data_IF_044646569159
#
_entry.id   IF_044646569159
#
_cell.length_a   1.000
_cell.length_b   1.000
_cell.length_c   1.000
_cell.angle_alpha   90.00
_cell.angle_beta   90.00
_cell.angle_gamma   90.00
#
_symmetry.space_group_name_H-M   'P 1'
#
loop_
_entity.id
_entity.type
_entity.pdbx_description
1 polymer ?
#
# COMPACT_ATOMS: atom_id res chain seq x y z
N UNK A 1 -6.56 7.21 4.90
CA UNK A 1 -7.12 8.03 3.60
C UNK A 1 -8.28 7.72 3.01
N UNK A 2 -10.05 8.52 3.13
CA UNK A 2 -10.70 8.13 2.80
C UNK A 2 -11.36 8.59 1.41
N UNK A 3 -11.15 7.49 0.70
CA UNK A 3 -11.63 7.68 -0.77
C UNK A 3 -12.79 7.48 -1.54
N UNK A 4 -13.97 7.50 -0.17
CA UNK A 4 -15.28 7.13 -0.54
C UNK A 4 -15.39 5.77 -1.11
N UNK A 5 -15.10 4.97 -2.30
CA UNK A 5 -15.05 4.31 -2.90
C UNK A 5 -13.48 3.52 -3.64
N UNK A 6 -13.40 2.49 -3.31
CA UNK A 6 -11.52 2.31 -3.04
C UNK A 6 -11.32 1.28 -4.54
N UNK A 7 -11.24 1.68 -5.42
CA UNK A 7 -10.65 1.73 -7.10
C UNK A 7 -9.62 1.15 -6.71
N UNK A 8 -8.85 1.63 -6.37
CA UNK A 8 -7.53 0.58 -5.55
C UNK A 8 -7.61 -0.99 -5.36
N UNK A 9 -8.27 -1.01 -4.31
CA UNK A 9 -8.70 -2.05 -3.99
C UNK A 9 -9.10 -3.37 -5.32
N UNK A 10 -10.11 -3.22 -6.08
CA UNK A 10 -10.41 -3.74 -7.61
C UNK A 10 -9.20 -3.80 -8.44
N UNK A 11 -8.71 -3.12 -8.39
CA UNK A 11 -7.65 -3.01 -9.09
C UNK A 11 -6.01 -3.93 -8.61
N UNK A 12 -6.05 -4.15 -7.44
CA UNK A 12 -5.18 -5.13 -6.86
C UNK A 12 -5.78 -6.62 -7.05
N UNK A 13 -4.84 -7.53 -7.94
CA UNK A 13 -5.14 -8.84 -8.22
C UNK A 13 -4.43 -9.52 -6.38
N UNK A 14 -4.42 -9.30 -5.99
CA UNK A 14 -4.21 -9.92 -4.49
C UNK A 14 -5.53 -9.45 -3.37
N UNK A 15 -5.91 -8.13 -3.72
CA UNK A 15 -7.01 -7.04 -2.77
C UNK A 15 -6.42 -6.88 -1.46
N UNK A 16 -5.11 -6.12 -2.03
CA UNK A 16 -4.66 -5.47 -1.32
C UNK A 16 -5.62 -4.38 -0.35
N UNK A 17 -5.24 -3.89 0.44
CA UNK A 17 -6.10 -2.54 0.95
C UNK A 17 -5.68 -1.70 1.50
N UNK A 18 -4.92 -1.32 0.01
CA UNK A 18 -4.32 0.42 0.23
C UNK A 18 -4.59 1.44 1.33
N UNK A 19 -6.01 1.41 1.19
CA UNK A 19 -6.19 3.06 1.81
C UNK A 19 -6.21 2.91 3.49
N UNK A 20 -6.08 1.70 3.55
CA UNK A 20 -6.18 1.36 5.32
C UNK A 20 -4.44 1.22 5.73
N UNK A 21 -3.84 0.56 5.13
CA UNK A 21 -2.28 0.62 5.50
C UNK A 21 -1.97 2.21 5.10
N UNK A 22 -2.24 2.76 4.16
CA UNK A 22 -2.22 4.48 3.73
C UNK A 22 -2.34 5.37 4.92
N UNK A 23 -3.29 5.20 5.37
CA UNK A 23 -4.11 5.78 7.16
C UNK A 23 -3.57 5.38 8.07
N UNK A 24 -3.08 4.18 8.39
CA UNK A 24 -1.80 3.71 9.38
C UNK A 24 -0.57 4.19 9.40
N UNK A 25 0.09 4.32 7.61
CA UNK A 25 1.39 4.90 7.45
C UNK A 25 1.13 6.66 7.90
N UNK A 26 0.14 7.66 7.35
CA UNK A 26 -0.26 8.58 8.12
C UNK A 26 -0.37 8.87 8.68
N UNK A 27 -0.99 8.59 10.13
CA UNK A 27 -0.80 8.47 11.57
C UNK A 27 0.43 8.00 11.93
N UNK A 28 1.33 7.56 10.95
CA UNK A 28 3.15 7.07 11.89
C UNK A 28 2.75 5.69 12.53
N UNK A 29 1.93 4.71 12.52
CA UNK A 29 1.64 3.70 12.85
C UNK A 29 2.19 2.25 11.94
N UNK A 30 3.64 2.20 11.97
CA UNK A 30 4.17 1.28 10.85
C UNK A 30 3.87 0.30 11.05
N UNK A 31 3.63 -0.59 12.41
CA UNK A 31 3.99 -1.63 12.61
C UNK A 31 2.02 -2.23 12.30
N UNK A 32 1.42 -1.44 12.18
CA UNK A 32 -0.25 -1.42 12.43
C UNK A 32 -0.24 -1.41 10.71
N UNK A 33 0.61 -0.56 9.86
CA UNK A 33 0.86 -0.44 8.23
C UNK A 33 1.46 -1.79 7.81
N UNK A 34 2.59 -2.41 8.42
CA UNK A 34 2.93 -3.79 7.88
C UNK A 34 2.10 -4.89 8.13
N UNK A 35 1.40 -5.15 9.39
CA UNK A 35 0.26 -6.06 9.31
C UNK A 35 -0.47 -6.11 9.01
N UNK A 36 -1.59 -4.71 8.23
CA UNK A 36 -2.32 -4.89 7.42
C UNK A 36 -1.62 -5.04 5.81
N UNK A 37 -0.57 -4.46 5.28
CA UNK A 37 0.01 -4.98 4.25
C UNK A 37 0.32 -6.85 4.59
N UNK A 38 1.13 -7.42 5.09
CA UNK A 38 1.10 -8.73 5.18
C UNK A 38 -0.28 -9.81 5.57
N UNK A 39 -1.40 -9.55 5.72
CA UNK A 39 -1.99 -10.00 6.43
C UNK A 39 -3.13 -9.73 5.00
N UNK A 40 -2.84 -9.21 3.72
CA UNK A 40 -3.21 -9.71 2.11
C UNK A 40 -2.06 -10.18 1.08
N UNK A 41 -0.83 -9.64 1.56
CA UNK A 41 0.35 -10.13 0.62
C UNK A 41 1.37 -10.89 1.21
N UNK A 42 1.34 -12.57 1.39
CA UNK A 42 2.52 -12.93 2.09
C UNK A 42 4.19 -12.36 1.80
N UNK A 43 4.40 -11.61 0.30
CA UNK A 43 5.45 -11.07 0.47
C UNK A 43 5.60 -9.68 -0.16
N UNK A 44 5.24 -8.45 0.51
CA UNK A 44 5.60 -7.30 0.17
C UNK A 44 7.00 -6.64 -0.21
N UNK A 45 7.91 -7.72 -0.01
CA UNK A 45 9.66 -7.21 -0.63
C UNK A 45 9.15 -7.61 -1.87
N UNK A 46 8.80 -8.19 -2.48
CA UNK A 46 8.64 -8.48 -4.20
C UNK A 46 7.75 -7.85 -4.81
N UNK A 47 6.19 -7.47 -4.15
CA UNK A 47 5.43 -6.67 -4.77
C UNK A 47 5.79 -4.99 -4.76
N UNK A 48 6.04 -4.56 -3.96
CA UNK A 48 6.73 -3.64 -3.59
C UNK A 48 8.15 -3.12 -4.61
N UNK A 49 8.64 -3.84 -5.40
CA UNK A 49 9.76 -4.49 -6.70
C UNK A 49 9.25 -4.20 -7.84
N UNK A 50 8.34 -5.17 -7.87
CA UNK A 50 8.04 -5.73 -9.55
C UNK A 50 6.52 -4.97 -9.84
N UNK A 51 5.88 -4.87 -8.35
CA UNK A 51 4.38 -4.75 -9.00
C UNK A 51 4.17 -3.91 -10.32
N UNK A 52 3.67 -4.10 -11.31
CA UNK A 52 3.51 -2.94 -12.21
C UNK A 52 2.44 -1.66 -12.05
N UNK A 53 2.21 -1.40 -11.03
CA UNK A 53 1.30 -0.44 -10.18
C UNK A 53 0.03 0.12 -10.80
N UNK A 54 -0.83 -1.46 -11.24
CA UNK A 54 -2.63 -0.53 -11.61
C UNK A 54 -3.04 -0.22 -10.40
N UNK A 55 -3.11 -0.34 -9.22
CA UNK A 55 -3.63 0.59 -8.26
C UNK A 55 -3.40 2.12 -8.47
N UNK A 56 -2.01 2.55 -8.95
CA UNK A 56 -1.65 3.58 -8.90
C UNK A 56 -2.39 4.68 -10.30
N UNK A 57 -2.73 3.45 -11.02
CA UNK A 57 -3.92 3.68 -12.45
C UNK A 57 -5.16 3.72 -12.19
N UNK A 58 -5.42 3.07 -11.28
CA UNK A 58 -7.02 2.93 -10.79
C UNK A 58 -7.19 3.63 -9.79
N UNK A 59 -6.10 5.16 -9.28
CA UNK A 59 -6.51 5.82 -8.25
C UNK A 59 -7.55 6.98 -8.66
N UNK A 60 -8.57 7.45 -7.87
CA UNK A 60 -9.53 8.51 -7.75
C UNK A 60 -8.46 9.61 -8.10
N UNK A 61 -7.24 9.76 -7.46
CA UNK A 61 -6.93 11.19 -7.63
C UNK A 61 -6.17 11.20 -8.75
N UNK A 62 -5.92 9.92 -9.43
CA UNK A 62 -4.98 10.21 -11.00
C UNK A 62 -5.95 10.33 -11.65
N UNK A 63 -7.04 10.44 -11.66
CA UNK A 63 -8.13 10.54 -12.31
C UNK A 63 -8.76 11.68 -12.35
N UNK A 64 -8.86 12.65 -11.09
CA UNK A 64 -9.29 13.85 -10.70
C UNK A 64 -7.94 14.83 -11.08
N UNK A 65 -7.25 14.57 -10.22
CA UNK A 65 -6.08 15.67 -10.35
C UNK A 65 -4.47 15.43 -11.06
N UNK A 66 -4.57 13.96 -11.68
CA UNK A 66 -3.54 13.33 -12.05
C UNK A 66 -2.16 13.44 -10.94
N UNK A 67 -2.39 12.98 -10.05
CA UNK A 67 -1.78 12.76 -8.34
C UNK A 67 -2.35 11.77 -7.88
N UNK A 68 -2.02 10.43 -8.45
CA UNK A 68 -1.80 8.89 -8.26
C UNK A 68 -0.64 9.04 -7.10
N UNK A 69 -1.90 8.23 -5.84
CA UNK A 69 -1.12 8.04 -4.51
C UNK A 69 0.16 6.86 -5.20
N UNK A 70 1.26 6.84 -4.59
CA UNK A 70 2.61 6.43 -4.88
C UNK A 70 2.77 4.55 -4.07
N UNK A 71 1.04 4.23 -4.03
CA UNK A 71 1.74 2.57 -3.32
C UNK A 71 2.42 2.03 -3.42
N UNK A 72 3.03 2.02 -4.69
CA UNK A 72 4.21 0.91 -4.26
C UNK A 72 5.27 0.65 -3.89
N UNK A 73 5.66 2.30 -4.08
CA UNK A 73 6.75 2.92 -2.93
C UNK A 73 6.88 3.07 -1.84
N UNK A 74 5.05 3.04 -0.79
CA UNK A 74 4.96 3.45 -0.04
C UNK A 74 4.89 1.72 0.71
N UNK A 75 4.43 0.88 -0.23
CA UNK A 75 4.51 -0.87 -0.04
C UNK A 75 5.98 -1.01 0.33
N UNK A 76 7.05 -0.43 -0.80
CA UNK A 76 8.40 -0.55 -0.25
C UNK A 76 9.13 -0.03 1.30
N UNK A 77 8.71 1.26 1.28
CA UNK A 77 9.19 1.94 1.88
C UNK A 77 8.77 1.15 3.62
N UNK A 78 7.31 0.48 3.79
CA UNK A 78 6.21 -0.06 4.85
C UNK A 78 7.72 -1.41 5.08
N UNK A 79 7.81 -1.89 4.16
CA UNK A 79 8.75 -3.08 4.12
C UNK A 79 10.04 -2.79 5.00
N UNK A 80 10.87 -1.96 3.75
CA UNK A 80 12.14 -1.70 4.66
C UNK A 80 12.49 -1.43 5.86
N UNK A 81 11.12 -0.74 6.40
CA UNK A 81 11.03 0.24 7.56
C UNK A 81 10.79 -1.39 8.76
N UNK A 82 10.03 -2.27 8.15
CA UNK A 82 9.86 -2.79 8.91
C UNK A 82 11.04 -4.08 9.24
N UNK A 83 11.74 -4.23 8.08
CA UNK A 83 12.73 -4.76 8.39
C UNK A 83 13.94 -4.23 9.38
N UNK A 84 13.61 -3.07 9.17
CA UNK A 84 15.09 -2.24 10.33
C UNK A 84 14.60 -2.86 11.26
N UNK A 85 13.28 -2.53 11.71
CA UNK A 85 12.70 -2.42 13.31
C UNK A 85 12.59 -3.98 13.83
N UNK A 86 12.77 -5.06 12.80
CA UNK A 86 12.74 -6.37 13.32
C UNK A 86 11.39 -7.05 13.26
N UNK A 87 10.09 -6.08 12.80
CA UNK A 87 8.93 -6.44 12.86
C UNK A 87 9.02 -7.42 11.73
N UNK A 88 9.09 -8.11 11.46
CA UNK A 88 9.09 -9.29 10.30
C UNK A 88 10.09 -10.59 11.28
N UNK A 89 9.15 -11.45 11.53
CA UNK A 89 9.20 -12.77 12.19
C UNK A 89 9.39 -13.78 11.37
#
# INVERSE_FOLDING_TARGET
>A
MDCGVPFCHWACPLGNKAPEWNDALYKGDWEQAYRLLNSTNDFPEFTGRICPALCEKACVLNLMDHEPTTNREDECAIVEHAFSEDYVH
#
